data_IF_468231402144
#
_entry.id   IF_468231402144
#
_cell.length_a   1.000
_cell.length_b   1.000
_cell.length_c   1.000
_cell.angle_alpha   90.00
_cell.angle_beta   90.00
_cell.angle_gamma   90.00
#
_symmetry.space_group_name_H-M   'P 1'
#
loop_
_entity.id
_entity.type
_entity.pdbx_description
1 polymer ?
#
# COMPACT_ATOMS: atom_id res chain seq x y z
N UNK A 1 -55.07 62.80 -25.74
CA UNK A 1 -54.45 62.34 -26.56
C UNK A 1 -54.40 60.71 -26.64
N UNK A 2 -54.57 60.36 -27.88
CA UNK A 2 -54.57 58.51 -28.37
C UNK A 2 -54.63 57.68 -27.21
N UNK A 3 -56.07 56.35 -27.32
CA UNK A 3 -56.26 55.49 -28.43
C UNK A 3 -55.89 54.04 -27.98
N UNK A 4 -56.99 53.51 -28.11
CA UNK A 4 -56.74 52.12 -28.69
C UNK A 4 -55.94 50.66 -27.67
N UNK A 5 -56.98 50.04 -26.99
CA UNK A 5 -56.80 48.47 -27.29
C UNK A 5 -55.73 47.63 -27.68
N UNK A 6 -55.90 46.53 -26.95
CA UNK A 6 -55.04 44.99 -27.38
C UNK A 6 -54.34 44.41 -27.76
N UNK A 7 -53.38 43.39 -27.43
CA UNK A 7 -53.73 42.29 -27.34
C UNK A 7 -52.20 41.59 -26.64
N UNK A 8 -52.66 40.67 -26.83
CA UNK A 8 -51.15 39.32 -26.05
C UNK A 8 -50.46 39.05 -26.67
N UNK A 9 -49.66 38.36 -25.91
CA UNK A 9 -48.06 38.34 -26.53
C UNK A 9 -47.82 36.58 -25.80
N UNK A 10 -47.44 35.71 -27.11
CA UNK A 10 -47.35 34.37 -27.03
C UNK A 10 -45.62 34.67 -26.24
N UNK A 11 -45.39 33.82 -25.20
CA UNK A 11 -44.25 33.79 -24.52
C UNK A 11 -44.23 32.10 -25.55
N UNK A 12 -43.02 32.25 -26.58
CA UNK A 12 -42.21 31.39 -27.30
C UNK A 12 -41.22 30.49 -25.99
N UNK A 13 -40.97 29.71 -25.67
CA UNK A 13 -39.98 28.81 -24.56
C UNK A 13 -38.74 29.09 -25.52
N UNK A 14 -37.79 29.48 -24.60
CA UNK A 14 -36.36 29.53 -24.61
C UNK A 14 -36.12 27.95 -23.74
N UNK A 15 -35.88 27.06 -24.64
CA UNK A 15 -35.60 25.80 -23.57
C UNK A 15 -34.35 25.98 -23.28
N UNK A 16 -33.81 26.31 -21.83
CA UNK A 16 -32.59 26.83 -21.21
C UNK A 16 -31.87 24.57 -21.24
N UNK A 17 -31.09 24.47 -21.88
CA UNK A 17 -30.80 23.15 -21.67
C UNK A 17 -29.87 23.18 -20.56
N UNK A 18 -30.62 22.59 -19.79
CA UNK A 18 -30.00 22.33 -18.61
C UNK A 18 -28.58 20.94 -18.25
N UNK A 19 -27.10 21.77 -18.17
CA UNK A 19 -26.40 20.62 -18.05
C UNK A 19 -26.13 21.03 -16.38
N UNK A 20 -26.55 19.73 -15.61
CA UNK A 20 -26.21 19.44 -14.28
C UNK A 20 -26.41 18.09 -14.21
N UNK A 21 -25.11 17.13 -14.10
CA UNK A 21 -24.50 17.53 -13.11
C UNK A 21 -23.07 17.79 -12.62
N UNK A 22 -22.62 19.02 -11.92
CA UNK A 22 -21.08 18.91 -11.50
C UNK A 22 -21.21 18.56 -10.27
N UNK A 23 -22.49 18.52 -9.42
CA UNK A 23 -22.10 18.10 -8.02
C UNK A 23 -21.50 16.96 -7.57
N UNK A 24 -21.28 15.63 -8.15
CA UNK A 24 -21.05 14.63 -8.13
C UNK A 24 -19.08 13.86 -7.97
N UNK A 25 -19.22 14.67 -9.27
CA UNK A 25 -17.49 14.83 -9.59
C UNK A 25 -16.71 15.86 -8.47
N UNK A 26 -17.42 16.92 -8.36
CA UNK A 26 -16.71 18.02 -7.78
C UNK A 26 -16.60 17.51 -6.09
N UNK A 27 -17.72 16.94 -5.47
CA UNK A 27 -17.50 16.28 -4.23
C UNK A 27 -16.65 15.05 -4.64
N UNK A 28 -16.52 14.31 -5.10
CA UNK A 28 -15.00 13.08 -5.02
C UNK A 28 -13.83 13.86 -5.10
N UNK A 29 -13.55 14.83 -6.00
CA UNK A 29 -12.42 15.78 -5.67
C UNK A 29 -12.43 16.46 -4.20
N UNK A 30 -13.20 16.75 -3.70
CA UNK A 30 -12.90 17.22 -2.63
C UNK A 30 -12.25 16.29 -1.43
N UNK A 31 -13.20 15.29 -1.93
CA UNK A 31 -13.25 14.07 -0.89
C UNK A 31 -11.63 13.34 -0.55
N UNK A 32 -11.45 13.51 -2.05
CA UNK A 32 -9.22 12.84 -2.63
C UNK A 32 -8.81 14.41 -1.93
N UNK A 33 -8.77 15.55 -2.31
CA UNK A 33 -8.33 16.32 -1.12
C UNK A 33 -8.21 16.42 0.16
N UNK A 34 -9.41 16.07 0.52
CA UNK A 34 -9.63 15.94 2.04
C UNK A 34 -9.00 15.07 2.52
N UNK A 35 -8.50 13.66 2.03
CA UNK A 35 -8.04 12.87 2.22
C UNK A 35 -6.00 12.53 2.10
N UNK A 36 -6.09 13.45 1.18
CA UNK A 36 -4.28 13.72 0.52
C UNK A 36 -3.87 14.67 2.22
N UNK A 37 -4.68 16.21 2.35
CA UNK A 37 -4.47 16.77 3.37
C UNK A 37 -4.14 15.96 4.75
N UNK A 38 -5.16 15.34 5.22
CA UNK A 38 -5.37 14.36 6.09
C UNK A 38 -3.93 13.74 6.25
N UNK A 39 -3.73 12.62 5.42
CA UNK A 39 -2.78 11.92 5.52
C UNK A 39 -0.85 12.53 5.12
N UNK A 40 -1.07 13.39 4.41
CA UNK A 40 0.41 14.42 4.41
C UNK A 40 0.66 15.33 5.28
N UNK A 41 -0.69 16.09 5.76
CA UNK A 41 -0.44 17.41 6.63
C UNK A 41 -0.56 16.92 7.89
N UNK A 42 0.75 16.47 8.78
CA UNK A 42 1.02 15.67 9.73
C UNK A 42 2.03 16.26 10.65
N UNK A 43 1.86 16.92 11.63
CA UNK A 43 2.81 17.40 12.48
C UNK A 43 3.98 16.49 12.82
N UNK A 44 4.94 16.99 12.89
CA UNK A 44 6.93 16.15 12.45
C UNK A 44 7.14 15.42 11.41
N UNK A 45 6.15 15.50 10.53
CA UNK A 45 6.77 15.08 9.17
C UNK A 45 7.71 16.13 8.07
N UNK A 46 8.23 15.10 7.40
CA UNK A 46 9.18 16.10 6.51
C UNK A 46 9.06 16.01 5.02
N UNK A 47 8.45 16.90 4.52
CA UNK A 47 8.43 16.45 2.79
C UNK A 47 9.33 16.27 2.14
N UNK A 48 9.40 15.22 1.24
CA UNK A 48 10.97 15.14 -0.09
C UNK A 48 10.30 15.41 -1.29
N UNK A 49 11.07 15.81 -1.84
CA UNK A 49 10.74 16.15 -3.58
C UNK A 49 10.86 14.86 -4.21
N UNK A 50 9.73 14.42 -4.54
CA UNK A 50 9.47 13.06 -5.01
C UNK A 50 9.97 12.79 -6.10
N UNK A 51 10.23 13.96 -7.18
CA UNK A 51 10.91 13.48 -8.17
C UNK A 51 12.44 13.04 -8.18
N UNK A 52 12.98 13.98 -7.08
CA UNK A 52 14.47 13.20 -6.42
C UNK A 52 14.26 11.36 -5.99
N UNK A 53 13.56 11.01 -5.36
CA UNK A 53 12.93 9.88 -4.14
C UNK A 53 12.39 9.17 -5.76
N UNK A 54 12.02 9.86 -7.00
CA UNK A 54 11.90 8.22 -7.88
C UNK A 54 13.26 8.72 -8.36
N UNK A 55 14.23 9.39 -8.63
CA UNK A 55 15.46 9.18 -9.57
C UNK A 55 16.07 8.50 -8.43
N UNK A 56 16.34 8.82 -7.38
CA UNK A 56 17.21 7.95 -6.19
C UNK A 56 16.96 6.47 -6.40
N UNK A 57 15.70 5.63 -6.52
CA UNK A 57 15.27 4.12 -6.74
C UNK A 57 15.22 4.10 -8.00
N UNK A 58 15.69 4.62 -8.88
CA UNK A 58 15.62 4.46 -10.15
C UNK A 58 16.97 3.94 -10.81
N UNK A 59 18.01 4.66 -9.53
CA UNK A 59 19.43 4.58 -10.01
C UNK A 59 19.40 2.83 -9.46
N UNK A 60 18.54 2.41 -8.84
CA UNK A 60 18.99 1.32 -8.36
C UNK A 60 18.04 0.08 -9.31
N UNK A 61 17.57 0.00 -10.29
CA UNK A 61 17.17 -0.61 -11.23
C UNK A 61 17.69 -1.10 -12.27
N UNK A 62 17.05 -2.30 -13.36
CA UNK A 62 18.34 -2.63 -14.33
C UNK A 62 17.33 -2.47 -15.20
N UNK A 63 16.09 -2.17 -15.51
CA UNK A 63 14.87 -1.81 -16.61
C UNK A 63 13.77 -1.08 -15.66
N UNK A 64 12.81 -0.99 -16.70
CA UNK A 64 11.53 0.00 -16.27
C UNK A 64 10.88 -0.55 -15.10
N UNK A 65 10.36 0.26 -14.64
CA UNK A 65 9.43 0.21 -13.10
C UNK A 65 7.95 0.36 -13.51
N UNK A 66 7.59 0.87 -14.79
CA UNK A 66 6.71 0.73 -14.89
C UNK A 66 4.63 0.24 -14.88
N UNK A 67 5.57 -1.36 -14.32
CA UNK A 67 4.54 -2.26 -14.29
C UNK A 67 4.75 -2.80 -12.37
N UNK A 68 5.15 -2.02 -11.76
CA UNK A 68 5.69 -2.14 -10.76
C UNK A 68 4.20 -1.51 -9.52
N UNK A 69 3.76 -2.48 -8.79
CA UNK A 69 2.62 -2.31 -7.68
C UNK A 69 2.62 -1.05 -6.86
N UNK A 70 2.63 -0.66 -6.34
CA UNK A 70 2.83 0.90 -5.41
C UNK A 70 3.08 0.42 -4.00
N UNK A 71 2.83 -0.56 -3.65
CA UNK A 71 3.49 -1.38 -2.50
C UNK A 71 5.00 -2.24 -2.55
N UNK A 72 5.08 -2.54 -3.98
CA UNK A 72 6.55 -2.61 -4.30
C UNK A 72 7.31 -1.56 -4.32
N UNK A 73 6.89 -0.64 -4.67
CA UNK A 73 7.79 0.69 -5.51
C UNK A 73 7.75 1.38 -3.81
N UNK A 74 7.01 2.04 -2.51
CA UNK A 74 7.29 1.72 -1.66
C UNK A 74 8.12 1.34 -0.69
N UNK A 75 8.34 -0.07 -0.63
CA UNK A 75 9.27 -0.67 0.03
C UNK A 75 10.81 -0.37 -0.61
N UNK A 76 10.83 -1.03 -1.67
CA UNK A 76 11.80 -0.01 -2.67
C UNK A 76 12.76 1.14 -2.27
N UNK A 77 11.76 1.92 -2.43
CA UNK A 77 11.79 3.40 -1.95
C UNK A 77 12.69 3.46 -0.63
N UNK A 78 11.89 3.06 0.09
CA UNK A 78 12.67 2.77 1.91
C UNK A 78 13.98 2.14 1.79
N UNK A 79 13.92 1.52 1.06
CA UNK A 79 15.30 0.72 0.78
C UNK A 79 16.31 1.30 0.00
N UNK A 80 15.95 2.28 -0.46
CA UNK A 80 16.90 3.18 -1.90
C UNK A 80 17.51 4.51 -0.48
N UNK A 81 16.18 5.04 -0.07
CA UNK A 81 16.61 6.01 0.81
C UNK A 81 16.85 6.02 2.14
N UNK A 82 16.97 5.30 2.89
CA UNK A 82 17.43 4.34 4.28
C UNK A 82 18.49 3.64 4.10
N UNK A 83 19.35 3.43 5.16
CA UNK A 83 20.44 3.08 5.69
C UNK A 83 20.00 1.18 5.94
N UNK A 84 20.56 -0.04 5.50
CA UNK A 84 20.28 -1.25 5.72
C UNK A 84 20.05 -1.52 6.65
N UNK A 85 19.79 -2.28 7.22
CA UNK A 85 19.42 -2.56 8.61
C UNK A 85 19.70 -4.26 8.63
N UNK A 86 20.54 -5.15 9.84
CA UNK A 86 20.40 -6.83 9.49
C UNK A 86 19.42 -7.50 10.22
N UNK A 87 19.00 -6.40 11.61
CA UNK A 87 17.44 -6.97 12.06
C UNK A 87 16.29 -5.63 11.99
N UNK A 88 15.46 -5.71 11.29
CA UNK A 88 14.44 -5.05 11.31
C UNK A 88 13.03 -5.89 11.27
N UNK A 89 12.07 -4.83 11.83
CA UNK A 89 10.84 -5.06 11.30
C UNK A 89 10.05 -3.90 10.25
N UNK A 90 9.40 -4.07 9.45
CA UNK A 90 8.51 -3.61 8.81
C UNK A 90 6.91 -3.72 8.81
N UNK A 91 6.70 -3.13 9.14
CA UNK A 91 4.77 -2.91 8.64
C UNK A 91 4.26 -1.44 7.88
N UNK A 92 3.60 -1.78 6.74
CA UNK A 92 2.94 -1.67 5.99
C UNK A 92 1.84 -1.37 5.99
N UNK A 93 1.13 -0.31 5.87
CA UNK A 93 -0.51 -0.17 5.68
C UNK A 93 -0.77 0.50 4.42
N UNK A 94 -1.58 -0.32 3.39
CA UNK A 94 -2.43 0.27 2.40
C UNK A 94 -4.09 0.57 2.51
N UNK A 95 -3.85 2.06 1.99
CA UNK A 95 -5.50 2.28 1.74
C UNK A 95 -5.27 2.69 -0.10
N UNK A 96 -6.82 3.08 0.00
CA UNK A 96 -6.86 4.19 -1.38
C UNK A 96 -7.93 4.58 -1.40
N UNK A 97 -8.51 5.40 -2.51
CA UNK A 97 -9.39 6.03 -3.04
C UNK A 97 -9.38 6.01 -4.40
N UNK A 98 -10.60 5.42 -5.04
CA UNK A 98 -11.02 5.29 -6.50
C UNK A 98 -11.83 6.98 -6.86
N UNK A 99 -11.36 7.30 -7.72
CA UNK A 99 -12.05 8.55 -7.81
C UNK A 99 -12.27 8.68 -9.64
N UNK A 100 -13.72 8.63 -10.39
CA UNK A 100 -14.15 8.90 -11.53
C UNK A 100 -13.39 9.80 -12.50
N UNK A 101 -12.44 11.03 -11.54
CA UNK A 101 -12.12 12.49 -11.86
C UNK A 101 -10.59 12.10 -12.78
N UNK A 102 -9.54 11.14 -11.96
CA UNK A 102 -8.57 10.76 -11.84
C UNK A 102 -8.15 9.73 -12.75
N UNK A 103 -9.29 9.16 -13.27
CA UNK A 103 -8.97 8.11 -14.25
C UNK A 103 -8.60 7.13 -13.72
N UNK A 104 -8.54 6.43 -12.11
CA UNK A 104 -7.63 5.55 -11.45
C UNK A 104 -7.70 5.67 -9.87
N UNK A 105 -7.27 4.27 -9.42
CA UNK A 105 -6.94 4.79 -7.73
C UNK A 105 -6.04 5.62 -7.80
N UNK A 106 -5.99 5.86 -6.59
CA UNK A 106 -4.76 6.36 -5.52
C UNK A 106 -4.59 5.71 -4.75
N UNK A 107 -3.38 5.32 -4.34
CA UNK A 107 -2.86 4.22 -3.29
C UNK A 107 -2.36 5.14 -2.59
N UNK A 108 -2.93 5.51 -0.51
CA UNK A 108 -1.96 5.36 0.12
C UNK A 108 -0.67 4.39 1.20
N UNK A 109 -0.22 4.84 1.14
CA UNK A 109 0.83 3.68 1.83
C UNK A 109 1.50 4.47 2.66
N UNK A 110 1.94 3.71 4.24
CA UNK A 110 2.40 4.21 5.03
C UNK A 110 3.35 3.07 5.12
N UNK A 111 4.57 3.30 5.62
CA UNK A 111 5.63 2.22 5.98
C UNK A 111 6.77 2.63 7.03
N UNK A 112 6.27 1.68 8.27
CA UNK A 112 7.33 1.71 9.31
C UNK A 112 8.34 1.13 9.69
N UNK A 113 9.50 1.43 9.65
CA UNK A 113 10.31 0.35 9.84
C UNK A 113 11.17 0.53 10.95
N UNK A 114 11.12 -0.57 11.92
CA UNK A 114 11.83 -0.63 13.27
C UNK A 114 13.22 -1.28 13.13
N UNK A 115 14.17 -0.99 13.62
CA UNK A 115 15.72 -1.29 13.81
C UNK A 115 15.47 -1.75 15.50
N UNK A 116 15.56 -3.51 15.23
CA UNK A 116 15.92 -4.25 16.61
C UNK A 116 16.85 -4.62 15.85
N UNK A 117 18.67 -4.71 15.35
CA UNK A 117 19.61 -4.57 16.04
C UNK A 117 20.32 -3.61 16.67
N UNK A 118 21.63 -3.84 16.94
CA UNK A 118 22.13 -2.84 17.63
C UNK A 118 22.98 -1.95 16.88
N UNK A 119 22.73 -1.32 15.43
CA UNK A 119 23.04 -0.30 15.06
C UNK A 119 22.71 1.18 15.41
N UNK A 120 23.39 1.82 15.74
CA UNK A 120 23.01 3.12 15.46
C UNK A 120 21.95 4.16 13.66
N UNK A 121 20.76 3.51 14.10
CA UNK A 121 20.08 3.60 12.90
C UNK A 121 18.52 3.79 13.42
N UNK A 122 17.91 4.90 13.05
CA UNK A 122 16.70 5.35 13.56
C UNK A 122 15.83 4.89 13.32
N UNK A 123 14.46 4.08 13.66
CA UNK A 123 13.31 3.90 13.81
C UNK A 123 12.41 4.99 12.47
N UNK A 124 12.37 4.72 11.22
CA UNK A 124 11.39 5.24 10.35
C UNK A 124 10.10 5.11 9.98
N UNK A 125 9.34 6.35 9.92
CA UNK A 125 8.05 6.06 8.94
C UNK A 125 8.08 6.68 8.01
N UNK A 126 7.65 6.20 7.01
CA UNK A 126 7.35 6.82 5.25
C UNK A 126 6.32 6.98 5.09
N UNK A 127 5.52 7.90 4.21
CA UNK A 127 4.60 7.89 3.37
C UNK A 127 4.27 8.07 2.18
N UNK A 128 3.72 7.53 1.29
CA UNK A 128 3.62 7.84 0.15
C UNK A 128 2.19 7.94 -0.99
N UNK A 129 1.78 8.67 -1.49
CA UNK A 129 0.75 8.57 -2.15
C UNK A 129 0.84 8.12 -3.74
N UNK A 130 0.46 7.15 -4.27
CA UNK A 130 0.29 6.74 -5.94
C UNK A 130 -0.39 7.44 -6.66
N UNK A 131 -0.38 7.42 -7.87
CA UNK A 131 -1.52 7.32 -8.53
C UNK A 131 -1.12 6.69 -10.03
N UNK A 132 -1.44 6.36 -10.93
CA UNK A 132 -1.51 6.11 -12.58
C UNK A 132 -0.85 7.25 -12.82
N UNK A 133 0.32 7.08 -13.97
CA UNK A 133 0.86 8.55 -14.91
C UNK A 133 1.40 7.33 -16.38
N UNK A 134 1.14 8.01 -17.08
CA UNK A 134 1.56 7.91 -18.27
C UNK A 134 2.66 6.73 -18.59
N UNK A 135 2.07 5.27 -18.80
CA UNK A 135 3.27 4.53 -18.85
C UNK A 135 3.83 3.70 -17.55
N UNK A 136 3.23 4.08 -16.52
CA UNK A 136 3.10 4.16 -15.21
C UNK A 136 1.98 3.43 -14.15
N UNK A 137 1.70 2.30 -13.72
CA UNK A 137 0.84 2.01 -12.63
C UNK A 137 0.96 2.46 -11.36
N UNK A 138 2.12 3.23 -10.58
CA UNK A 138 1.67 3.83 -9.71
C UNK A 138 3.00 4.68 -10.11
N UNK A 139 2.93 5.91 -10.61
CA UNK A 139 3.69 6.91 -10.30
C UNK A 139 3.47 7.56 -8.54
N UNK A 140 4.77 8.26 -8.71
CA UNK A 140 4.84 8.87 -6.86
C UNK A 140 4.34 10.36 -7.53
N UNK A 141 3.52 10.76 -5.82
CA UNK A 141 3.10 12.13 -6.03
C UNK A 141 3.90 12.52 -4.95
N UNK A 142 3.74 12.16 -4.08
CA UNK A 142 4.53 13.18 -2.49
C UNK A 142 5.01 12.05 -1.87
N UNK A 143 5.68 12.08 -1.15
CA UNK A 143 6.69 10.97 0.44
C UNK A 143 7.24 12.64 1.04
N UNK A 144 6.85 11.68 2.40
CA UNK A 144 6.76 12.18 3.63
C UNK A 144 7.58 11.48 4.80
N UNK A 145 8.86 11.90 5.48
CA UNK A 145 9.13 10.85 6.22
C UNK A 145 8.99 11.49 7.59
N UNK A 146 9.12 10.49 8.82
CA UNK A 146 9.67 11.26 10.12
C UNK A 146 10.36 10.04 10.68
N UNK A 147 11.44 10.09 11.58
CA UNK A 147 11.90 8.90 12.76
C UNK A 147 10.93 9.31 13.74
N UNK A 148 10.51 8.29 14.08
CA UNK A 148 9.89 7.30 14.58
C UNK A 148 10.75 7.85 16.11
N UNK A 149 10.39 8.30 17.36
CA UNK A 149 11.75 8.63 18.72
C UNK A 149 11.05 6.70 19.37
N UNK A 150 11.91 6.60 19.99
CA UNK A 150 12.54 4.97 20.79
C UNK A 150 11.56 4.62 21.78
N UNK A 151 10.90 5.80 22.34
CA UNK A 151 9.84 5.44 23.42
C UNK A 151 8.50 5.68 22.72
N UNK A 152 8.13 6.18 21.56
CA UNK A 152 7.02 6.15 20.73
C UNK A 152 6.99 4.22 19.82
N UNK A 153 8.36 3.78 19.48
CA UNK A 153 8.34 2.80 18.91
C UNK A 153 8.00 1.70 19.98
N UNK A 154 8.53 1.98 21.65
CA UNK A 154 8.26 0.80 22.37
C UNK A 154 7.12 0.79 22.47
N UNK A 155 5.92 1.97 22.51
CA UNK A 155 4.78 1.75 22.80
C UNK A 155 4.07 1.39 21.42
N UNK A 156 4.76 1.12 20.40
CA UNK A 156 3.63 0.88 19.40
C UNK A 156 3.61 -0.76 19.15
N UNK A 157 1.84 -1.26 18.59
CA UNK A 157 1.53 -2.28 18.51
C UNK A 157 1.85 -2.19 16.74
N UNK A 158 2.42 -3.35 16.04
CA UNK A 158 2.89 -3.96 14.74
C UNK A 158 1.48 -5.38 14.66
N UNK A 159 0.70 -4.87 14.36
CA UNK A 159 -0.84 -5.90 14.31
C UNK A 159 -0.68 -6.83 15.68
N UNK A 160 0.51 -7.74 15.34
CA UNK A 160 0.21 -8.98 16.22
C UNK A 160 0.91 -9.09 17.63
N UNK A 161 2.16 -8.20 17.29
CA UNK A 161 3.13 -8.22 18.27
C UNK A 161 3.29 -6.48 18.39
N UNK A 162 3.72 -5.94 19.68
CA UNK A 162 5.12 -5.20 20.05
C UNK A 162 5.36 -4.99 18.53
N UNK A 163 5.64 -3.75 18.18
CA UNK A 163 6.80 -3.48 17.72
C UNK A 163 8.41 -3.60 17.78
N UNK A 164 8.64 -3.49 18.86
CA UNK A 164 10.23 -3.90 19.28
C UNK A 164 10.25 -5.37 19.86
N UNK A 165 9.20 -6.32 19.70
CA UNK A 165 9.47 -7.27 20.67
C UNK A 165 10.50 -8.18 19.81
N UNK A 166 11.64 -9.09 20.08
CA UNK A 166 12.67 -9.47 19.57
C UNK A 166 11.70 -11.13 19.41
N UNK A 167 11.13 -11.17 18.78
CA UNK A 167 10.12 -12.35 18.36
C UNK A 167 9.44 -12.49 17.07
N UNK A 168 9.38 -13.59 16.42
CA UNK A 168 8.57 -13.38 15.20
C UNK A 168 6.89 -12.89 15.67
N UNK A 169 6.44 -12.36 14.91
CA UNK A 169 4.93 -11.90 15.20
C UNK A 169 4.42 -12.94 14.68
N UNK A 170 4.56 -13.52 13.91
CA UNK A 170 3.34 -14.59 13.20
C UNK A 170 3.24 -16.44 12.93
N UNK A 171 3.88 -16.26 14.20
CA UNK A 171 4.19 -17.88 14.80
C UNK A 171 2.62 -17.80 15.77
N UNK A 172 1.82 -18.58 15.51
CA UNK A 172 0.76 -18.65 16.02
C UNK A 172 -0.41 -17.82 16.56
N UNK A 173 -0.33 -16.38 15.29
CA UNK A 173 -1.27 -15.35 14.92
C UNK A 173 -2.74 -15.66 14.76
N UNK A 174 -2.09 -16.78 13.59
CA UNK A 174 -3.61 -17.09 13.18
C UNK A 174 -3.43 -19.15 13.04
N UNK A 175 -4.79 -19.77 12.40
CA UNK A 175 -4.78 -21.09 11.96
C UNK A 175 -4.18 -21.13 10.70
N UNK A 176 -3.17 -21.03 10.98
CA UNK A 176 -2.03 -20.92 9.26
C UNK A 176 -2.52 -22.81 8.72
N UNK A 177 -2.64 -22.75 7.30
CA UNK A 177 -2.90 -23.65 6.32
C UNK A 177 -1.58 -23.47 5.09
N UNK A 178 -0.86 -25.17 5.11
CA UNK A 178 0.05 -24.85 4.37
C UNK A 178 -0.65 -24.52 2.47
N UNK A 179 0.20 -23.84 1.84
CA UNK A 179 -0.67 -23.57 0.20
C UNK A 179 0.96 -24.05 -0.45
N UNK A 180 0.78 -23.80 -1.87
CA UNK A 180 1.47 -23.92 -2.94
C UNK A 180 2.33 -22.90 -2.58
N UNK A 181 3.53 -22.70 -3.11
CA UNK A 181 4.34 -21.58 -3.38
C UNK A 181 3.25 -20.46 -4.98
N UNK A 182 3.29 -19.60 -4.64
CA UNK A 182 2.32 -18.88 -5.83
C UNK A 182 3.57 -18.69 -7.02
N UNK A 183 3.31 -18.24 -8.22
CA UNK A 183 4.16 -18.61 -9.66
C UNK A 183 5.27 -17.62 -9.37
N UNK A 184 6.47 -18.35 -10.21
CA UNK A 184 7.69 -17.79 -9.75
C UNK A 184 7.83 -17.77 -11.13
N UNK A 185 9.21 -16.70 -11.00
CA UNK A 185 10.05 -17.41 -12.30
C UNK A 185 9.51 -16.14 -13.66
N UNK A 186 8.58 -15.29 -13.14
CA UNK A 186 8.98 -13.69 -14.00
C UNK A 186 10.12 -12.86 -13.52
N UNK A 187 10.07 -11.85 -13.96
CA UNK A 187 11.29 -10.78 -13.76
C UNK A 187 10.66 -9.71 -13.43
N UNK A 188 11.70 -8.95 -12.24
CA UNK A 188 11.85 -7.83 -11.54
C UNK A 188 12.74 -6.83 -12.48
N UNK A 189 12.54 -5.47 -12.06
CA UNK A 189 13.57 -4.68 -12.51
C UNK A 189 14.56 -4.10 -11.37
N UNK A 190 14.20 -4.77 -10.43
CA UNK A 190 15.44 -4.98 -9.75
C UNK A 190 15.98 -6.05 -9.23
N UNK A 191 17.37 -5.94 -8.14
CA UNK A 191 17.93 -6.85 -7.52
C UNK A 191 16.76 -7.89 -6.47
N UNK A 192 16.65 -9.07 -6.94
CA UNK A 192 15.43 -9.86 -5.86
C UNK A 192 16.42 -10.10 -4.53
N UNK A 193 17.47 -10.18 -4.90
CA UNK A 193 17.75 -10.63 -3.27
C UNK A 193 19.03 -9.10 -2.71
N UNK A 194 18.60 -9.56 -1.07
CA UNK A 194 19.74 -8.63 -0.52
C UNK A 194 21.03 -9.60 -0.24
N UNK A 195 21.42 -8.32 0.72
CA UNK A 195 23.25 -8.97 0.47
C UNK A 195 23.27 -9.81 1.78
N UNK A 196 22.27 -10.52 2.78
CA UNK A 196 22.16 -11.45 3.31
C UNK A 196 21.87 -12.66 3.04
N UNK A 197 21.74 -12.59 1.54
CA UNK A 197 21.05 -14.14 0.34
C UNK A 197 19.48 -14.19 0.17
N UNK A 198 18.87 -13.43 1.40
CA UNK A 198 17.45 -13.34 1.66
C UNK A 198 16.71 -12.39 0.51
N UNK A 199 15.47 -12.74 -0.13
CA UNK A 199 14.65 -11.81 -0.90
C UNK A 199 14.36 -10.30 -0.23
N UNK A 200 14.63 -9.39 -1.27
CA UNK A 200 14.62 -7.60 -0.80
C UNK A 200 12.53 -7.66 -0.45
N UNK A 201 12.47 -7.01 0.39
CA UNK A 201 11.32 -6.61 0.91
C UNK A 201 10.25 -7.00 -0.30
N UNK A 202 10.78 -5.96 -1.42
CA UNK A 202 9.83 -5.47 -2.29
C UNK A 202 9.25 -6.59 -3.31
N UNK A 203 10.01 -7.69 -2.92
CA UNK A 203 10.31 -9.06 -3.42
C UNK A 203 9.43 -9.59 -2.99
N UNK A 204 9.89 -10.20 -1.44
CA UNK A 204 8.58 -10.39 -0.68
C UNK A 204 6.94 -9.71 -1.26
N UNK A 205 6.78 -9.12 -0.82
CA UNK A 205 5.34 -8.19 -1.23
C UNK A 205 4.96 -8.26 -2.20
N UNK A 206 5.82 -8.43 -3.61
CA UNK A 206 5.38 -8.63 -5.10
C UNK A 206 4.61 -10.52 -4.94
N UNK A 207 5.54 -10.78 -4.14
CA UNK A 207 4.89 -12.99 -4.04
C UNK A 207 3.85 -12.76 -3.71
N UNK A 208 3.88 -12.18 -2.37
CA UNK A 208 2.38 -12.08 -1.67
C UNK A 208 1.52 -11.13 -2.13
N UNK A 209 1.47 -10.42 -2.94
CA UNK A 209 0.54 -10.14 -3.82
C UNK A 209 0.08 -11.11 -4.87
N UNK A 210 0.49 -12.02 -5.46
CA UNK A 210 0.36 -13.31 -6.04
C UNK A 210 -0.12 -14.27 -4.91
N UNK A 211 -0.01 -14.35 -4.05
CA UNK A 211 -0.42 -15.84 -2.87
C UNK A 211 -2.15 -14.83 -2.67
N UNK A 212 -1.96 -13.82 -2.73
CA UNK A 212 -3.58 -13.01 -2.27
C UNK A 212 -4.19 -12.60 -3.66
N UNK A 213 -3.96 -12.96 -4.92
CA UNK A 213 -4.68 -12.98 -6.26
C UNK A 213 -5.05 -11.40 -6.65
N UNK A 214 -4.52 -10.58 -5.69
CA UNK A 214 -4.13 -9.49 -5.90
C UNK A 214 -3.00 -8.68 -7.47
N UNK A 215 -2.43 -9.83 -7.21
CA UNK A 215 -1.58 -10.13 -8.35
C UNK A 215 -1.50 -10.87 -9.57
N UNK A 216 -1.18 -11.51 -10.46
CA UNK A 216 -0.73 -12.06 -11.28
C UNK A 216 0.38 -12.38 -12.20
N UNK A 217 1.13 -13.47 -12.15
CA UNK A 217 2.02 -13.62 -13.14
C UNK A 217 1.88 -14.18 -14.63
N UNK A 218 1.93 -13.38 -15.35
CA UNK A 218 1.90 -14.34 -17.32
C UNK A 218 2.82 -14.25 -17.93
N UNK A 219 3.20 -15.68 -18.09
CA UNK A 219 4.60 -15.61 -18.89
C UNK A 219 6.04 -15.33 -17.82
N UNK A 220 6.77 -14.19 -18.35
CA UNK A 220 7.62 -13.76 -18.05
C UNK A 220 7.24 -12.42 -17.45
N UNK A 221 6.17 -12.00 -17.12
CA UNK A 221 5.27 -10.81 -16.41
C UNK A 221 4.79 -10.75 -15.20
N UNK A 222 4.92 -9.77 -14.55
CA UNK A 222 4.09 -9.62 -13.30
C UNK A 222 3.08 -8.42 -13.28
N UNK A 223 1.97 -8.79 -13.22
CA UNK A 223 0.73 -7.99 -13.41
C UNK A 223 0.23 -7.80 -11.95
N UNK A 224 0.36 -5.97 -11.61
CA UNK A 224 -0.20 -5.42 -10.24
C UNK A 224 -1.90 -5.04 -10.98
N UNK A 225 -2.96 -5.91 -10.45
CA UNK A 225 -4.15 -5.89 -10.48
C UNK A 225 -4.86 -4.48 -9.29
N UNK A 226 -4.40 -4.98 -7.73
CA UNK A 226 -4.85 -3.97 -6.56
C UNK A 226 -5.46 -5.06 -5.80
N UNK A 227 -5.82 -4.82 -4.91
CA UNK A 227 -7.31 -5.48 -3.48
C UNK A 227 -8.34 -4.23 -4.03
N UNK A 228 -9.42 -5.26 -3.76
CA UNK A 228 -11.01 -4.49 -4.30
C UNK A 228 -10.62 -3.73 -3.05
N UNK A 229 -11.36 -2.38 -2.50
CA UNK A 229 -11.57 -1.41 -1.44
C UNK A 229 -12.94 -2.63 -0.46
N UNK A 230 -12.93 -2.34 0.44
CA UNK A 230 -13.90 -3.28 1.31
C UNK A 230 -14.96 -1.74 1.27
N UNK A 231 -16.20 -1.91 1.26
CA UNK A 231 -17.42 -0.75 1.07
C UNK A 231 -17.49 -0.54 2.57
N UNK A 232 -17.09 -1.73 3.62
CA UNK A 232 -16.74 -1.00 5.49
C UNK A 232 -15.39 -0.30 5.79
N UNK A 233 -14.94 -0.36 4.46
CA UNK A 233 -13.78 0.71 4.47
C UNK A 233 -13.49 2.35 4.35
N UNK A 234 -13.48 3.11 5.30
CA UNK A 234 -13.65 4.64 4.63
C UNK A 234 -12.66 4.58 3.84
N UNK A 235 -12.50 5.60 2.61
CA UNK A 235 -11.76 5.95 1.66
C UNK A 235 -10.08 6.82 2.24
N UNK A 236 -9.31 5.94 1.62
CA UNK A 236 -7.45 6.73 2.50
C UNK A 236 -7.40 5.68 3.68
N UNK A 237 -8.34 5.02 4.16
CA UNK A 237 -8.23 3.61 5.79
C UNK A 237 -7.54 2.68 5.23
N UNK A 238 -6.50 2.24 5.71
CA UNK A 238 -5.51 1.22 5.56
C UNK A 238 -6.84 0.06 5.63
N UNK A 239 -6.75 -1.01 4.36
CA UNK A 239 -7.44 -2.34 4.76
C UNK A 239 -6.55 -3.75 4.17
N UNK A 240 -5.52 -3.34 3.97
CA UNK A 240 -4.39 -4.21 3.26
C UNK A 240 -3.20 -3.79 4.11
N UNK A 241 -2.44 -4.69 5.01
CA UNK A 241 -1.32 -4.84 5.78
C UNK A 241 -0.35 -6.04 5.18
N UNK A 242 1.02 -5.50 5.53
CA UNK A 242 1.98 -6.11 5.32
C UNK A 242 2.95 -5.46 6.16
N UNK A 243 3.64 -6.70 6.66
CA UNK A 243 4.66 -6.99 7.81
C UNK A 243 5.47 -8.39 7.84
N UNK A 244 7.17 -7.60 7.54
CA UNK A 244 7.94 -7.99 7.28
C UNK A 244 9.23 -8.06 8.10
N UNK A 245 9.58 -9.55 9.15
CA UNK A 245 10.49 -9.85 9.86
C UNK A 245 11.76 -9.99 9.00
N UNK A 246 12.78 -9.25 9.44
CA UNK A 246 14.19 -9.82 8.75
C UNK A 246 15.32 -9.88 10.33
N UNK A 247 15.57 -11.40 10.14
CA UNK A 247 16.13 -11.86 11.44
C UNK A 247 16.23 -11.46 12.60
N UNK A 248 14.13 -11.29 13.45
CA UNK A 248 14.56 -10.93 14.39
C UNK A 248 15.14 -11.97 15.51
N UNK A 249 14.88 -13.17 15.19
CA UNK A 249 15.86 -13.75 15.98
C UNK A 249 17.40 -14.16 16.09
N UNK A 250 17.56 -13.87 15.34
CA UNK A 250 19.32 -13.63 15.16
C UNK A 250 19.63 -14.90 14.41
N UNK A 251 18.82 -15.85 13.84
CA UNK A 251 19.04 -17.14 13.27
C UNK A 251 18.99 -17.26 11.82
N UNK A 252 19.06 -16.13 11.18
CA UNK A 252 18.96 -15.79 9.58
C UNK A 252 17.48 -16.16 8.93
N UNK A 253 16.19 -16.17 9.63
CA UNK A 253 14.87 -16.65 9.22
C UNK A 253 14.54 -15.04 9.25
N UNK A 254 13.49 -15.05 7.74
CA UNK A 254 13.11 -14.33 7.59
C UNK A 254 11.52 -14.44 7.88
N UNK A 255 10.41 -13.47 7.96
CA UNK A 255 8.92 -14.45 8.04
C UNK A 255 7.79 -13.06 7.53
N UNK A 256 7.45 -13.05 6.98
CA UNK A 256 6.69 -11.98 6.33
C UNK A 256 4.98 -12.58 6.41
N UNK A 257 4.30 -11.78 6.76
CA UNK A 257 2.82 -11.47 6.29
C UNK A 257 2.06 -10.68 5.34
N UNK A 258 1.04 -10.82 4.87
CA UNK A 258 0.00 -9.43 3.48
C UNK A 258 -0.76 -10.45 3.97
N UNK A 259 -1.70 -9.70 4.71
CA UNK A 259 -3.47 -9.58 4.56
C UNK A 259 -4.62 -8.57 4.22
N UNK A 260 -5.58 -8.92 4.12
CA UNK A 260 -6.64 -7.80 4.10
C UNK A 260 -7.77 -8.27 4.39
N UNK A 261 -8.06 -6.93 5.74
CA UNK A 261 -9.12 -6.83 6.49
C UNK A 261 -10.14 -6.98 6.03
N UNK A 262 -11.44 -6.47 6.78
CA UNK A 262 -13.10 -6.10 6.43
C UNK A 262 -13.73 -6.49 5.18
N UNK A 263 -13.57 -7.40 4.40
CA UNK A 263 -13.55 -8.21 3.09
C UNK A 263 -14.94 -7.98 3.11
N UNK A 264 -15.23 -7.55 1.42
CA UNK A 264 -16.67 -7.81 1.21
C UNK A 264 -17.50 -9.09 1.36
N UNK A 265 -17.23 -10.19 1.73
CA UNK A 265 -18.20 -11.20 1.99
C UNK A 265 -18.49 -11.89 2.98
N UNK A 266 -19.86 -12.52 2.70
CA UNK A 266 -21.00 -12.59 4.30
C UNK A 266 -20.29 -13.79 4.85
N UNK A 267 -19.12 -14.28 4.82
CA UNK A 267 -18.52 -15.13 5.41
C UNK A 267 -17.29 -15.07 6.38
N UNK A 268 -16.41 -14.13 5.58
CA UNK A 268 -14.94 -14.40 5.88
C UNK A 268 -14.56 -12.25 5.94
N UNK A 269 -14.03 -12.31 7.33
CA UNK A 269 -13.68 -11.39 7.53
C UNK A 269 -12.20 -10.80 7.28
N UNK A 270 -11.57 -11.50 7.15
CA UNK A 270 -9.97 -11.74 6.50
C UNK A 270 -9.07 -12.47 5.94
N UNK A 271 -8.21 -12.20 5.07
CA UNK A 271 -7.55 -13.12 4.57
C UNK A 271 -6.37 -12.70 4.45
N UNK A 272 -5.20 -13.69 5.27
CA UNK A 272 -3.77 -13.98 5.06
C UNK A 272 -2.96 -14.97 4.21
N UNK A 273 -2.22 -14.27 3.73
CA UNK A 273 -1.06 -15.06 3.52
C UNK A 273 0.33 -14.82 4.39
N UNK A 274 1.55 -16.06 4.17
CA UNK A 274 2.29 -16.32 4.86
C UNK A 274 3.71 -16.56 4.31
N UNK A 275 4.85 -15.83 4.59
CA UNK A 275 6.04 -16.49 3.58
C UNK A 275 7.10 -16.88 4.77
N UNK A 276 7.68 -17.86 4.70
CA UNK A 276 8.62 -18.00 5.54
C UNK A 276 10.07 -18.57 4.93
N UNK A 277 11.43 -17.92 5.71
CA UNK A 277 12.44 -18.31 4.56
C UNK A 277 13.32 -18.31 5.36
N UNK A 278 13.90 -19.68 5.84
CA UNK A 278 14.97 -19.35 6.88
C UNK A 278 16.51 -19.85 5.77
N UNK A 279 16.49 -19.27 4.74
CA UNK A 279 17.78 -19.34 4.09
C UNK A 279 17.99 -20.45 2.79
N UNK A 280 17.39 -21.48 2.88
CA UNK A 280 17.47 -22.63 2.76
C UNK A 280 16.64 -23.07 1.50
N UNK A 281 15.29 -22.63 2.09
CA UNK A 281 13.53 -22.93 1.48
C UNK A 281 12.93 -21.97 1.80
N UNK A 282 11.65 -21.72 1.12
CA UNK A 282 10.91 -20.73 1.23
C UNK A 282 9.49 -21.62 1.35
N UNK A 283 9.05 -21.44 2.52
CA UNK A 283 6.92 -22.03 2.84
C UNK A 283 6.32 -21.09 2.42
N UNK A 284 5.06 -21.29 2.32
CA UNK A 284 4.05 -20.69 2.13
C UNK A 284 2.80 -20.70 3.19
N UNK A 285 1.80 -20.32 3.71
CA UNK A 285 0.80 -20.59 4.53
C UNK A 285 -0.33 -19.23 4.12
N UNK A 286 -1.74 -19.65 4.54
CA UNK A 286 -2.57 -18.42 4.51
C UNK A 286 -3.24 -18.80 5.70
N UNK A 287 -3.92 -17.94 5.87
CA UNK A 287 -5.15 -18.09 6.67
C UNK A 287 -6.20 -17.32 6.67
N UNK A 288 -7.37 -17.93 6.92
CA UNK A 288 -8.78 -17.01 6.55
C UNK A 288 -10.07 -16.88 7.55
N UNK A 289 -9.86 -15.98 8.58
CA UNK A 289 -10.78 -15.56 9.30
C UNK A 289 -12.05 -15.32 9.44
N UNK A 290 -13.15 -15.71 9.63
CA UNK A 290 -14.28 -16.23 9.74
C UNK A 290 -15.37 -15.25 10.57
N UNK A 291 -16.49 -14.29 10.06
CA UNK A 291 -16.56 -13.15 10.49
C UNK A 291 -17.94 -13.65 11.82
N UNK A 292 -18.01 -14.89 12.10
CA UNK A 292 -18.33 -15.21 13.30
C UNK A 292 -17.79 -15.77 13.95
N UNK A 293 -16.44 -15.52 13.75
CA UNK A 293 -14.65 -15.82 14.58
C UNK A 293 -14.51 -14.79 15.12
N UNK A 294 -15.04 -13.54 14.76
CA UNK A 294 -14.00 -12.53 15.01
C UNK A 294 -14.04 -12.15 16.39
N UNK A 295 -13.31 -11.78 17.89
CA UNK A 295 -13.49 -11.18 18.51
C UNK A 295 -14.11 -10.36 18.90
#
# INVERSE_FOLDING_TARGET
MRILKYAGVIILGVAMGGNAPPAMAQTADNMLDLTLSTFLDRPGWTHFDAGKVESDARAKLAASDGQMGPIEKALLFVDAMEPPLARSRTLLRYGQVTTETSGGTVSFIEVDRYNLGTEDVPHVAWRFDFQPRQGELAGLRDAIRREIPNDEAAATDCLIAECLQPKSSTEGSFAWKPIAAPASGWTVPYSGTAASGHAVSALVAAEMALALNIASADGNGYVWRGPEQPEAVTDGSPFLYFLDDRDITGNGRNDAIMGMVQLNDHAISEMWARRMDDGQAVGWQNAIVSRGNAP
#
